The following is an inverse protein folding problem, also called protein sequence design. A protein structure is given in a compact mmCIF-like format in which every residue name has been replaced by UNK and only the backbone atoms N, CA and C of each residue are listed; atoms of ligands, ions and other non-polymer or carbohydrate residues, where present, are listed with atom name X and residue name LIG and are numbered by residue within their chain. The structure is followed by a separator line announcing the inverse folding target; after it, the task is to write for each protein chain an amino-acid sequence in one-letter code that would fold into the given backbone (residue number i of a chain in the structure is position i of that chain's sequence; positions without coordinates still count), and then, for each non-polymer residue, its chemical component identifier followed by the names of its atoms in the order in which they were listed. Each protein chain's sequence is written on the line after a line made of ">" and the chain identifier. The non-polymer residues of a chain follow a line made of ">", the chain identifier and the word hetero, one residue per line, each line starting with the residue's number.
data_IF_560988734538
#
_entry.id   IF_560988734538
#
_cell.length_a   1.000
_cell.length_b   1.000
_cell.length_c   1.000
_cell.angle_alpha   90.00
_cell.angle_beta   90.00
_cell.angle_gamma   90.00
#
_symmetry.space_group_name_H-M   'P 1'
#
loop_
_entity.id
_entity.type
_entity.pdbx_description
1 polymer ?
#
# COMPACT_ATOMS: atom_id res chain seq x y z
N UNK A 1 -1.92 -16.99 17.04
CA UNK A 1 -0.75 -16.52 16.27
C UNK A 1 0.32 -17.05 15.67
N UNK A 2 0.88 -17.34 14.41
CA UNK A 2 2.14 -17.30 14.27
C UNK A 2 3.25 -15.81 14.02
N UNK A 3 4.29 -15.66 14.79
CA UNK A 3 5.21 -15.08 14.46
C UNK A 3 5.83 -14.79 12.89
N UNK A 4 5.70 -16.02 12.49
CA UNK A 4 6.02 -16.15 11.03
C UNK A 4 5.48 -16.05 9.95
N UNK A 5 4.16 -15.93 10.46
CA UNK A 5 2.88 -15.19 9.38
C UNK A 5 2.42 -14.22 9.40
N UNK A 6 3.02 -13.22 9.70
CA UNK A 6 2.58 -11.91 9.43
C UNK A 6 2.15 -11.58 8.37
N UNK A 7 0.94 -10.63 8.28
CA UNK A 7 0.28 -9.73 7.01
C UNK A 7 -0.08 -8.83 7.49
N UNK A 8 -0.09 -7.63 6.28
CA UNK A 8 -0.31 -6.28 6.41
C UNK A 8 -1.56 -6.13 5.82
N UNK A 9 -2.48 -5.53 6.46
CA UNK A 9 -3.80 -5.22 5.30
C UNK A 9 -4.41 -4.17 5.86
N UNK A 10 -4.67 -2.98 4.82
CA UNK A 10 -4.72 -1.85 5.46
C UNK A 10 -5.70 -0.93 4.21
N UNK A 11 -6.85 0.14 4.41
CA UNK A 11 -7.75 0.91 3.44
C UNK A 11 -7.27 2.48 3.94
N UNK A 12 -7.24 3.22 3.14
CA UNK A 12 -7.29 4.35 2.56
C UNK A 12 -5.81 4.70 3.41
N UNK A 13 -6.37 5.58 4.60
CA UNK A 13 -4.96 5.82 5.23
C UNK A 13 -3.85 4.42 5.79
N UNK A 14 -5.07 3.67 5.97
CA UNK A 14 -4.60 2.17 6.37
C UNK A 14 -3.56 1.52 5.30
N UNK A 15 -3.85 1.71 4.11
CA UNK A 15 -3.21 1.19 3.31
C UNK A 15 -2.03 2.09 2.75
N UNK A 16 -1.99 3.30 3.06
CA UNK A 16 -0.57 4.05 3.03
C UNK A 16 0.43 3.54 4.17
N UNK A 17 -0.20 3.73 5.31
CA UNK A 17 0.31 3.07 6.60
C UNK A 17 1.42 1.74 6.51
N UNK A 18 0.15 0.47 5.73
CA UNK A 18 0.55 -0.64 5.54
C UNK A 18 1.52 -0.78 4.77
N UNK A 19 1.64 0.24 3.59
CA UNK A 19 2.76 0.22 2.18
C UNK A 19 4.36 0.65 2.68
N UNK A 20 4.13 1.72 4.07
CA UNK A 20 5.16 2.44 3.80
C UNK A 20 5.80 1.80 5.18
N UNK A 21 5.15 0.92 5.96
CA UNK A 21 5.81 0.15 7.32
C UNK A 21 6.88 -1.02 7.12
N UNK A 22 5.66 -1.79 5.51
CA UNK A 22 6.77 -3.12 5.22
C UNK A 22 7.84 -2.26 3.71
N UNK A 23 7.66 -1.14 3.37
CA UNK A 23 8.75 -0.74 2.44
C UNK A 23 9.88 -0.08 3.09
N UNK A 24 10.09 0.69 3.70
CA UNK A 24 10.94 1.67 5.03
C UNK A 24 11.57 0.77 6.02
N UNK A 25 12.79 0.38 5.59
CA UNK A 25 13.40 -0.36 7.34
C UNK A 25 13.11 -0.02 8.24
N UNK A 26 12.99 1.93 8.30
CA UNK A 26 13.36 2.63 9.43
C UNK A 26 11.94 2.70 10.78
N UNK A 27 10.89 1.87 10.14
CA UNK A 27 9.85 1.64 11.16
C UNK A 27 9.98 -0.12 11.67
N UNK A 28 11.01 -0.66 11.11
CA UNK A 28 10.65 -1.93 12.16
C UNK A 28 12.13 -1.84 12.72
N UNK A 29 13.27 -1.08 12.44
CA UNK A 29 15.03 -1.06 12.85
C UNK A 29 14.36 -0.50 14.17
N UNK A 30 13.80 0.56 14.28
CA UNK A 30 13.74 0.56 16.01
C UNK A 30 13.15 -0.18 16.94
N UNK A 31 12.83 -1.49 16.70
CA UNK A 31 12.34 -2.78 16.85
C UNK A 31 13.12 -4.17 16.67
N UNK A 32 14.43 -3.37 15.86
CA UNK A 32 15.25 -5.13 16.14
C UNK A 32 14.57 -5.72 15.43
N UNK A 33 13.58 -5.09 14.21
CA UNK A 33 13.34 -6.05 12.81
C UNK A 33 13.17 -5.31 11.54
N UNK A 34 13.41 -6.36 10.82
CA UNK A 34 13.15 -6.09 9.54
C UNK A 34 11.85 -5.99 8.56
N UNK A 35 11.43 -5.65 7.54
CA UNK A 35 10.63 -5.48 6.98
C UNK A 35 10.34 -6.73 6.10
N UNK A 36 11.14 -8.03 6.21
CA UNK A 36 10.93 -9.70 5.90
C UNK A 36 9.96 -10.24 7.12
N UNK A 37 10.19 -9.76 8.08
CA UNK A 37 9.30 -10.29 8.98
C UNK A 37 7.36 -10.75 8.63
N UNK A 38 7.23 -9.76 7.63
CA UNK A 38 5.74 -9.36 7.10
C UNK A 38 5.84 -10.40 5.88
N UNK A 39 5.09 -11.20 5.68
CA UNK A 39 5.00 -11.97 4.59
C UNK A 39 4.64 -11.92 3.20
N UNK A 40 3.28 -10.43 2.97
CA UNK A 40 2.49 -10.05 2.46
C UNK A 40 1.57 -8.67 2.74
N UNK A 41 1.60 -7.70 2.04
CA UNK A 41 0.96 -6.64 2.24
C UNK A 41 -0.24 -6.69 0.80
N UNK A 42 -1.80 -6.65 1.83
CA UNK A 42 -2.90 -5.68 0.90
C UNK A 42 -3.49 -4.60 1.53
N UNK A 43 -2.84 -3.42 0.17
CA UNK A 43 -3.48 -2.22 0.20
C UNK A 43 -4.50 -2.04 -0.56
N UNK A 44 -5.42 -1.23 -0.07
CA UNK A 44 -6.75 -0.84 -0.35
C UNK A 44 -6.76 0.37 -0.37
N UNK A 45 -6.94 0.68 -1.83
CA UNK A 45 -7.62 2.23 -2.32
C UNK A 45 -7.05 3.34 -1.68
N UNK A 46 -5.59 3.65 -1.61
CA UNK A 46 -4.25 4.63 -1.12
C UNK A 46 -5.04 5.31 -2.42
N UNK A 47 -4.86 6.95 -2.20
CA UNK A 47 -3.87 7.55 -3.47
C UNK A 47 -2.63 8.07 -2.49
N UNK A 48 -1.86 7.86 -1.47
CA UNK A 48 -0.96 8.59 -0.88
C UNK A 48 0.39 8.00 -1.51
N UNK A 49 0.22 6.74 -2.16
CA UNK A 49 1.70 6.25 -2.34
C UNK A 49 2.80 6.60 -2.87
N UNK A 50 2.70 7.94 -3.36
CA UNK A 50 3.24 9.16 -3.93
C UNK A 50 2.67 10.58 -3.69
N UNK A 51 2.95 11.01 -2.89
CA UNK A 51 2.33 12.53 -2.71
C UNK A 51 2.79 13.40 -3.28
N UNK A 52 4.03 14.00 -3.38
CA UNK A 52 4.58 14.83 -4.58
C UNK A 52 3.52 14.76 -5.76
N UNK A 53 3.35 13.59 -6.44
CA UNK A 53 2.30 13.40 -7.46
C UNK A 53 0.50 13.67 -7.17
N UNK A 54 0.31 13.91 -5.94
CA UNK A 54 -1.07 13.02 -5.83
C UNK A 54 -1.90 14.25 -6.11
N UNK A 55 -1.77 15.72 -5.76
CA UNK A 55 -2.63 16.76 -6.09
C UNK A 55 -2.43 17.53 -7.70
N UNK A 56 -1.94 18.99 -7.90
CA UNK A 56 -1.94 19.59 -8.56
C UNK A 56 -1.03 20.47 -8.44
N UNK A 57 -0.44 21.05 -9.90
CA UNK A 57 0.67 22.46 -9.82
C UNK A 57 1.51 22.32 -8.53
N UNK A 58 1.69 21.00 -8.33
CA UNK A 58 3.38 20.82 -7.51
C UNK A 58 2.68 21.00 -6.00
N UNK A 59 1.60 20.56 -5.45
CA UNK A 59 0.82 20.36 -4.28
C UNK A 59 0.09 19.13 -4.29
N UNK A 60 -0.06 18.68 -2.75
CA UNK A 60 -1.28 18.07 -2.63
C UNK A 60 -2.49 18.76 -2.11
N UNK A 61 -3.86 17.55 -2.27
CA UNK A 61 -5.68 17.95 -1.56
C UNK A 61 -5.27 18.51 -0.25
N UNK A 62 -5.24 19.98 -0.05
CA UNK A 62 -6.17 20.05 1.25
C UNK A 62 -6.09 19.41 3.08
N UNK A 63 -6.84 18.28 2.50
CA UNK A 63 -7.27 17.14 3.61
C UNK A 63 -5.64 16.16 4.23
N UNK A 64 -5.05 16.48 3.08
CA UNK A 64 -3.43 16.17 3.78
C UNK A 64 -2.80 16.63 4.46
N UNK A 65 -2.47 17.99 4.05
CA UNK A 65 -2.07 19.11 5.13
C UNK A 65 -1.69 18.85 6.39
N UNK A 66 -2.80 18.66 6.90
CA UNK A 66 -2.76 18.69 8.75
C UNK A 66 -2.09 17.30 8.67
N UNK A 67 -1.72 16.08 8.13
CA UNK A 67 -0.92 15.66 8.33
C UNK A 67 0.55 15.28 7.75
N UNK A 68 0.68 15.83 6.83
CA UNK A 68 2.10 15.70 5.96
C UNK A 68 3.00 17.28 5.99
N UNK A 69 2.43 18.39 6.82
CA UNK A 69 2.94 19.35 6.79
C UNK A 69 2.81 20.45 5.60
N UNK A 70 1.76 21.03 5.41
CA UNK A 70 0.94 21.64 3.93
C UNK A 70 2.41 22.27 2.60
N UNK A 71 3.69 22.42 3.03
CA UNK A 71 4.54 22.74 2.32
C UNK A 71 5.48 22.18 2.24
N UNK A 72 5.70 21.20 2.80
CA UNK A 72 7.47 20.29 3.46
C UNK A 72 7.38 19.15 2.52
N UNK A 73 8.07 19.75 0.84
CA UNK A 73 8.23 18.32 -0.35
C UNK A 73 9.20 17.53 0.45
N UNK A 74 9.80 17.65 1.26
CA UNK A 74 10.64 16.63 1.93
C UNK A 74 10.01 15.45 2.99
N UNK A 75 8.96 16.01 4.16
CA UNK A 75 7.97 15.29 4.29
C UNK A 75 6.84 14.66 3.55
N UNK A 76 6.65 15.02 2.35
CA UNK A 76 5.81 14.40 1.72
C UNK A 76 6.91 13.28 0.61
N UNK A 77 7.87 13.43 0.37
CA UNK A 77 9.03 12.58 -0.20
C UNK A 77 8.79 11.36 0.86
N UNK A 78 9.29 11.64 2.03
CA UNK A 78 9.61 10.92 3.15
C UNK A 78 8.57 9.67 3.45
N UNK A 79 7.02 10.47 3.49
CA UNK A 79 5.70 10.04 3.37
C UNK A 79 4.89 8.91 2.20
N UNK A 80 5.87 8.84 0.77
CA UNK A 80 5.86 8.60 -0.13
C UNK A 80 6.19 6.73 -0.50
N UNK A 81 5.32 5.76 -0.08
CA UNK A 81 6.00 4.72 -0.28
C UNK A 81 6.73 4.67 -1.57
N UNK A 82 6.03 5.18 -2.86
CA UNK A 82 6.39 4.64 -4.25
C UNK A 82 8.33 5.31 -3.90
N UNK A 83 8.59 6.18 -3.19
CA UNK A 83 9.60 6.69 -3.45
C UNK A 83 11.04 6.32 -2.33
N UNK A 84 10.04 5.30 -1.54
CA UNK A 84 10.95 4.42 -0.57
C UNK A 84 11.20 3.26 -1.00
N UNK A 85 11.02 3.11 -2.45
CA UNK A 85 11.41 1.05 -2.55
C UNK A 85 12.56 1.37 -2.97
N UNK A 86 13.56 0.39 -2.81
CA UNK A 86 14.69 0.32 -2.34
C UNK A 86 15.14 -1.40 -2.78
N UNK A 87 16.11 -1.74 -3.96
CA UNK A 87 16.54 -3.00 -4.21
C UNK A 87 16.94 -3.39 -3.41
N UNK A 88 17.48 -3.19 -2.58
CA UNK A 88 18.49 -3.66 -1.33
C UNK A 88 17.85 -4.39 0.10
N UNK A 89 16.63 -3.78 0.11
CA UNK A 89 15.72 -4.05 1.16
C UNK A 89 14.61 -5.53 0.84
N UNK A 90 15.00 -6.41 1.74
CA UNK A 90 13.53 -7.39 1.44
C UNK A 90 11.87 -6.88 1.72
N UNK A 91 11.72 -6.24 0.41
CA UNK A 91 9.98 -5.93 0.72
C UNK A 91 9.10 -7.15 0.17
N UNK A 92 8.37 -7.29 0.96
CA UNK A 92 7.23 -8.58 1.17
C UNK A 92 6.47 -8.11 -0.44
N UNK A 93 6.01 -9.18 -0.65
CA UNK A 93 4.77 -9.03 -2.00
C UNK A 93 3.44 -8.06 -1.81
N UNK A 94 3.06 -7.46 -3.01
CA UNK A 94 2.45 -6.43 -2.62
C UNK A 94 1.05 -6.58 -3.54
N UNK A 95 -0.27 -6.85 -2.58
CA UNK A 95 -1.46 -6.70 -3.49
C UNK A 95 -2.13 -5.35 -3.40
N UNK A 96 -1.85 -4.37 -4.80
CA UNK A 96 -2.12 -3.11 -4.19
C UNK A 96 -3.83 -3.34 -5.00
N UNK A 97 -5.14 -2.82 -4.08
CA UNK A 97 -6.34 -2.93 -4.31
C UNK A 97 -7.21 -1.58 -4.81
N UNK A 98 -7.36 -1.14 -5.80
CA UNK A 98 -7.80 -0.06 -6.69
C UNK A 98 -9.28 -0.03 -6.68
N UNK A 99 -10.14 1.55 -6.78
CA UNK A 99 -11.32 1.39 -7.83
C UNK A 99 -10.93 2.39 -9.06
N UNK A 100 -11.90 2.84 -9.61
CA UNK A 100 -11.67 3.57 -10.54
C UNK A 100 -12.16 5.36 -10.15
N UNK A 101 -10.98 5.67 -9.46
CA UNK A 101 -11.41 6.86 -8.81
C UNK A 101 -10.05 8.67 -9.56
N UNK A 102 -10.12 9.66 -9.39
CA UNK A 102 -9.28 10.14 -10.30
C UNK A 102 -8.00 9.32 -10.45
N UNK A 103 -7.67 9.66 -8.90
CA UNK A 103 -5.88 9.38 -8.72
C UNK A 103 -5.33 8.22 -8.13
N UNK A 104 -6.54 7.23 -7.51
CA UNK A 104 -6.14 5.90 -7.23
C UNK A 104 -5.56 4.89 -8.17
N UNK A 105 -5.80 5.04 -9.38
CA UNK A 105 -5.49 4.13 -10.26
C UNK A 105 -3.88 4.13 -10.59
N UNK A 106 -3.71 5.63 -10.75
CA UNK A 106 -2.62 5.50 -11.17
C UNK A 106 -1.29 5.31 -10.30
N UNK A 107 -1.76 6.05 -8.73
CA UNK A 107 -0.89 5.88 -7.77
C UNK A 107 -0.47 4.49 -7.15
N UNK A 108 -1.58 3.74 -7.16
CA UNK A 108 -1.45 1.72 -7.31
C UNK A 108 -0.71 1.36 -8.48
N UNK A 109 -1.03 2.16 -9.30
CA UNK A 109 -0.21 1.37 -10.56
C UNK A 109 1.34 1.84 -10.13
N UNK A 110 1.35 3.08 -9.83
CA UNK A 110 3.10 3.35 -9.86
C UNK A 110 3.95 2.86 -9.06
N UNK A 111 3.00 2.57 -8.11
CA UNK A 111 4.05 1.67 -6.72
C UNK A 111 4.16 0.18 -7.25
N UNK A 112 3.09 -0.46 -7.66
CA UNK A 112 3.27 -1.33 -8.42
C UNK A 112 4.52 -1.60 -9.32
N UNK A 113 4.53 -1.02 -10.26
CA UNK A 113 5.59 -0.31 -11.08
C UNK A 113 6.95 -0.29 -10.34
N UNK A 114 6.96 0.77 -9.47
CA UNK A 114 8.11 0.71 -8.85
C UNK A 114 8.66 -0.28 -7.98
N UNK A 115 7.76 -1.26 -7.33
CA UNK A 115 8.39 -2.53 -6.82
C UNK A 115 8.95 -3.04 -7.33
N UNK A 116 8.47 -3.66 -8.54
CA UNK A 116 8.90 -4.53 -9.72
C UNK A 116 9.42 -4.55 -10.17
N UNK A 117 10.00 -3.43 -10.10
CA UNK A 117 11.27 -2.52 -10.91
C UNK A 117 12.51 -2.42 -10.29
N UNK A 118 12.46 -2.77 -8.90
CA UNK A 118 13.32 -2.90 -7.85
C UNK A 118 13.43 -4.59 -7.77
N UNK A 119 12.56 -5.43 -8.40
CA UNK A 119 12.68 -6.81 -8.07
C UNK A 119 12.21 -7.88 -7.26
N UNK A 120 11.03 -6.47 -6.53
CA UNK A 120 9.80 -6.91 -5.68
C UNK A 120 8.84 -7.99 -6.32
N UNK A 121 7.70 -8.20 -5.59
CA UNK A 121 6.57 -8.69 -6.42
C UNK A 121 5.19 -7.86 -6.02
N UNK A 122 4.88 -7.41 -6.65
CA UNK A 122 3.44 -6.66 -6.56
C UNK A 122 2.63 -6.56 -7.88
N UNK A 123 1.30 -6.65 -7.63
CA UNK A 123 0.27 -6.82 -8.09
C UNK A 123 -0.75 -5.48 -8.08
N UNK A 124 -1.25 -4.39 -9.25
CA UNK A 124 -2.31 -3.68 -9.04
C UNK A 124 -3.23 -3.86 -9.93
N UNK A 125 -4.36 -4.06 -8.84
CA UNK A 125 -5.98 -4.61 -9.39
C UNK A 125 -6.83 -3.79 -8.84
N UNK A 126 -7.59 -3.64 -10.20
CA UNK A 126 -8.75 -2.66 -10.44
C UNK A 126 -9.97 -3.54 -9.56
N UNK A 127 -10.95 -2.82 -8.71
CA UNK A 127 -12.29 -3.82 -7.86
C UNK A 127 -13.39 -2.99 -8.51
N UNK A 128 -13.72 -3.71 -10.10
CA UNK A 128 -14.78 -3.09 -10.32
C UNK A 128 -16.18 -3.20 -9.46
N UNK A 129 -16.77 -2.19 -9.66
CA UNK A 129 -18.71 -2.16 -8.65
C UNK A 129 -18.43 -1.68 -7.18
N UNK A 130 -17.09 -1.45 -7.27
CA UNK A 130 -17.05 -0.66 -5.44
C UNK A 130 -16.26 0.44 -6.20
N UNK A 131 -16.53 1.48 -4.82
CA UNK A 131 -16.26 3.01 -4.42
C UNK A 131 -14.91 2.77 -3.54
N UNK A 132 -14.65 3.59 -2.81
CA UNK A 132 -13.96 3.88 -1.80
C UNK A 132 -14.46 3.08 -0.81
N UNK A 133 -14.90 3.46 0.12
CA UNK A 133 -15.92 2.91 1.22
C UNK A 133 -16.30 1.44 1.15
N UNK A 134 -16.82 1.30 0.41
CA UNK A 134 -17.96 0.16 -0.09
C UNK A 134 -16.36 -1.10 -0.66
N UNK A 135 -15.29 -1.20 -1.05
CA UNK A 135 -14.40 -1.78 -1.07
C UNK A 135 -14.44 -2.14 0.28
N UNK A 136 -14.17 -1.58 1.63
CA UNK A 136 -14.27 -2.02 2.69
C UNK A 136 -15.05 -2.53 3.67
N UNK A 137 -16.52 -1.42 3.20
CA UNK A 137 -17.22 -1.73 4.08
C UNK A 137 -17.95 -3.34 3.85
N UNK A 138 -17.99 -3.60 2.24
CA UNK A 138 -18.79 -4.81 1.66
C UNK A 138 -17.46 -6.06 1.76
N UNK A 139 -16.78 -5.91 2.11
CA UNK A 139 -15.36 -7.47 2.75
C UNK A 139 -16.42 -7.95 3.80
N UNK A 140 -16.20 -9.51 3.00
CA UNK A 140 -16.43 -10.55 3.13
C UNK A 140 -18.16 -10.47 3.44
N UNK A 141 -19.26 -9.88 2.59
CA UNK A 141 -20.68 -9.93 2.37
C UNK A 141 -20.87 -11.16 1.87
N UNK A 142 -21.66 -11.69 1.88
CA UNK A 142 -22.02 -12.98 0.75
C UNK A 142 -21.89 -12.52 -0.40
N UNK A 143 -21.46 -13.51 -1.55
CA UNK A 143 -20.83 -13.28 -2.33
C UNK A 143 -20.29 -11.82 -3.02
N UNK A 144 -18.90 -11.48 -1.86
CA UNK A 144 -17.63 -10.92 -1.99
C UNK A 144 -16.90 -11.46 -2.48
N UNK A 145 -16.17 -10.91 -3.58
CA UNK A 145 -15.37 -11.35 -4.78
C UNK A 145 -13.77 -10.83 -3.89
N UNK A 146 -13.78 -9.87 -3.19
CA UNK A 146 -12.82 -9.55 -2.74
C UNK A 146 -12.11 -9.94 -1.77
N UNK A 147 -13.14 -10.45 -0.48
CA UNK A 147 -12.39 -11.34 0.54
C UNK A 147 -12.01 -12.90 0.33
N UNK A 148 -12.39 -13.77 -0.81
CA UNK A 148 -11.75 -14.63 -1.36
C UNK A 148 -10.05 -13.69 -1.94
N UNK A 149 -10.32 -13.22 -2.71
CA UNK A 149 -8.97 -12.93 -3.28
C UNK A 149 -7.90 -12.25 -2.61
N UNK A 150 -7.81 -11.88 -1.09
CA UNK A 150 -7.30 -11.45 -0.11
C UNK A 150 -6.82 -12.63 0.37
N UNK A 151 -7.33 -13.53 0.77
CA UNK A 151 -7.17 -15.07 1.42
C UNK A 151 -6.12 -15.28 0.51
N UNK A 152 -6.72 -15.70 -0.88
CA UNK A 152 -5.84 -16.55 -1.55
C UNK A 152 -4.63 -15.97 -2.05
N UNK A 153 -4.38 -14.43 -2.08
CA UNK A 153 -3.07 -13.77 -1.96
C UNK A 153 -2.23 -14.08 -0.50
N UNK A 154 -2.72 -14.59 0.57
CA UNK A 154 -2.16 -14.40 2.14
C UNK A 154 -1.65 -16.16 1.55
N UNK A 155 -2.37 -16.81 0.95
CA UNK A 155 -1.98 -18.25 1.31
C UNK A 155 -0.89 -18.80 0.13
N UNK A 156 -0.68 -17.87 -0.88
CA UNK A 156 0.79 -18.01 -1.82
C UNK A 156 1.98 -17.78 -1.19
N UNK A 157 1.74 -16.47 -0.27
CA UNK A 157 2.61 -15.90 0.34
C UNK A 157 3.06 -17.05 1.56
N UNK A 158 1.96 -18.04 2.02
CA UNK A 158 2.40 -18.89 2.95
C UNK A 158 3.11 -20.38 2.83
N UNK A 159 3.20 -20.45 1.38
CA UNK A 159 3.58 -21.49 0.61
C UNK A 159 4.74 -21.61 0.10
N UNK A 160 5.72 -20.19 0.41
CA UNK A 160 7.40 -19.62 -0.27
C UNK A 160 8.09 -19.50 1.22
#
# INVERSE_FOLDING_TARGET
>A
GDRNNMFLMGHSAGAHMAALTAIDPDYLDEHDLTPSVIKGVVAMDSAAYNLVRTGSDGDIPDFYHPTFTGDDQDVWAAASPTLQVEETTDIPPFLLLYVNRAVSPSRAKELAEALNSAGHKAEARLVKKRDHKSLNDRLGEKGDKVAPMIVDFFRDQMSD
#
